data_IF_404928930186
#
_entry.id   IF_404928930186
#
_cell.length_a   1.000
_cell.length_b   1.000
_cell.length_c   1.000
_cell.angle_alpha   90.00
_cell.angle_beta   90.00
_cell.angle_gamma   90.00
#
_symmetry.space_group_name_H-M   'P 1'
#
loop_
_entity.id
_entity.type
_entity.pdbx_description
1 polymer ?
#
# COMPACT_ATOMS: atom_id res chain seq x y z
N UNK A 1 -7.52 -24.70 10.04
CA UNK A 1 -7.34 -23.54 10.49
C UNK A 1 -8.13 -22.78 11.42
N UNK A 2 -8.08 -22.61 12.18
CA UNK A 2 -9.33 -21.79 13.12
C UNK A 2 -8.95 -20.24 13.46
N UNK A 3 -9.43 -19.18 12.69
CA UNK A 3 -9.14 -18.16 12.61
C UNK A 3 -9.91 -16.89 14.31
N UNK A 4 -9.47 -16.40 15.09
CA UNK A 4 -10.70 -16.09 16.11
C UNK A 4 -10.52 -14.65 15.71
N UNK A 5 -11.62 -14.29 15.69
CA UNK A 5 -12.10 -12.46 15.83
C UNK A 5 -10.92 -11.29 16.15
N UNK A 6 -10.95 -11.58 17.54
CA UNK A 6 -10.08 -10.76 18.38
C UNK A 6 -8.44 -11.23 17.58
N UNK A 7 -7.75 -12.00 17.00
CA UNK A 7 -6.61 -11.74 16.26
C UNK A 7 -6.50 -11.60 15.18
N UNK A 8 -7.38 -11.07 14.66
CA UNK A 8 -7.64 -11.24 12.72
C UNK A 8 -7.76 -9.12 13.18
N UNK A 9 -8.51 -9.26 14.13
CA UNK A 9 -8.64 -7.39 14.61
C UNK A 9 -7.38 -6.69 14.70
N UNK A 10 -6.71 -7.38 16.12
CA UNK A 10 -5.51 -7.11 16.26
C UNK A 10 -4.03 -7.41 15.84
N UNK A 11 -4.13 -8.40 14.49
CA UNK A 11 -3.06 -8.34 13.33
C UNK A 11 -3.07 -7.15 12.41
N UNK A 12 -4.62 -6.79 12.04
CA UNK A 12 -4.43 -6.14 11.18
C UNK A 12 -4.61 -4.40 11.98
N UNK A 13 -4.79 -4.44 12.97
CA UNK A 13 -4.29 -2.92 14.29
C UNK A 13 -2.52 -3.24 14.07
N UNK A 14 -1.91 -3.96 14.13
CA UNK A 14 -0.53 -4.03 14.88
C UNK A 14 0.01 -3.89 13.24
N UNK A 15 0.07 -4.32 12.25
CA UNK A 15 0.18 -4.25 10.67
C UNK A 15 -0.30 -2.72 10.12
N UNK A 16 -1.12 -2.15 10.31
CA UNK A 16 -0.83 -0.44 10.34
C UNK A 16 -0.01 0.24 10.99
N UNK A 17 -0.27 -0.16 12.40
CA UNK A 17 0.41 0.89 13.12
C UNK A 17 2.31 0.53 12.85
N UNK A 18 2.84 -0.87 12.82
CA UNK A 18 4.20 -1.23 12.04
C UNK A 18 4.24 -0.26 11.32
N UNK A 19 3.77 -0.40 9.66
CA UNK A 19 3.99 -0.17 8.42
C UNK A 19 4.02 1.70 8.34
N UNK A 20 3.23 2.48 9.32
CA UNK A 20 2.78 3.39 9.77
C UNK A 20 4.38 4.61 10.25
N UNK A 21 5.55 3.49 10.72
CA UNK A 21 6.53 4.50 11.37
C UNK A 21 8.06 3.42 10.76
N UNK A 22 7.52 2.28 10.46
CA UNK A 22 8.81 1.30 9.88
C UNK A 22 8.78 1.42 8.14
N UNK A 23 9.73 1.82 7.58
CA UNK A 23 10.00 1.23 6.13
C UNK A 23 11.26 0.25 6.28
N UNK A 24 10.64 -1.11 5.00
CA UNK A 24 11.35 -1.82 4.91
C UNK A 24 12.43 -1.80 4.98
N UNK A 25 13.45 -3.05 4.73
CA UNK A 25 14.78 -2.94 4.94
C UNK A 25 15.41 -2.64 3.81
N UNK A 26 14.57 -3.22 2.56
CA UNK A 26 15.04 -3.31 1.02
C UNK A 26 14.69 -1.94 0.43
N UNK A 27 13.99 -0.60 1.27
CA UNK A 27 13.68 0.41 0.47
C UNK A 27 14.49 1.40 1.11
N UNK A 28 15.05 1.18 2.39
CA UNK A 28 16.14 1.84 3.26
C UNK A 28 17.50 1.31 2.35
N UNK A 29 17.48 -0.13 1.98
CA UNK A 29 19.08 -0.23 1.08
C UNK A 29 18.51 0.41 -0.14
N UNK A 30 17.72 0.45 -1.35
CA UNK A 30 17.51 1.59 -2.23
C UNK A 30 17.85 2.58 -1.79
N UNK A 31 17.02 3.34 -0.99
CA UNK A 31 17.64 4.76 -0.73
C UNK A 31 18.90 5.25 -0.31
N UNK A 32 19.72 4.01 0.36
CA UNK A 32 20.88 4.57 0.53
C UNK A 32 21.80 4.66 -0.71
N UNK A 33 21.50 3.53 -1.38
CA UNK A 33 21.92 3.19 -3.12
C UNK A 33 22.22 4.45 -3.75
N UNK A 34 20.67 5.09 -3.71
CA UNK A 34 20.56 6.02 -4.60
C UNK A 34 21.23 7.66 -3.94
N UNK A 35 21.47 7.72 -2.73
CA UNK A 35 22.12 7.98 -1.90
C UNK A 35 23.77 8.63 -2.62
N UNK A 36 24.01 7.29 -2.62
CA UNK A 36 25.85 6.94 -2.74
C UNK A 36 25.86 7.50 -4.12
N UNK A 37 24.74 7.08 -5.29
CA UNK A 37 24.59 7.66 -6.94
C UNK A 37 24.49 8.49 -7.45
N UNK A 38 23.77 9.43 -6.67
CA UNK A 38 23.22 10.77 -6.57
C UNK A 38 24.10 11.76 -6.84
N UNK A 39 24.65 12.53 -7.31
CA UNK A 39 25.46 13.85 -8.04
C UNK A 39 25.15 15.33 -7.53
N UNK A 40 23.87 15.06 -7.74
CA UNK A 40 22.94 16.74 -7.39
C UNK A 40 23.07 16.79 -5.93
N UNK A 41 23.79 17.96 -5.00
CA UNK A 41 23.93 18.21 -3.93
C UNK A 41 22.27 18.35 -3.30
N UNK A 42 21.53 19.18 -4.54
CA UNK A 42 20.21 19.39 -3.37
C UNK A 42 19.34 17.97 -3.40
N UNK A 43 19.19 17.31 -4.27
CA UNK A 43 18.70 15.67 -4.75
C UNK A 43 19.24 14.88 -3.62
N UNK A 44 20.69 14.88 -3.39
CA UNK A 44 21.15 13.99 -2.17
C UNK A 44 20.80 14.40 -0.97
N UNK A 45 20.95 15.86 -0.73
CA UNK A 45 20.52 16.61 0.58
C UNK A 45 18.76 16.28 0.97
N UNK A 46 17.87 15.86 -0.18
CA UNK A 46 16.53 15.45 0.10
C UNK A 46 16.92 14.20 0.51
N UNK A 47 17.79 12.90 -0.36
CA UNK A 47 17.73 11.40 0.37
C UNK A 47 17.91 11.52 1.72
N UNK A 48 18.90 12.20 1.85
CA UNK A 48 19.46 12.05 3.38
C UNK A 48 18.20 12.40 4.16
N UNK A 49 17.43 13.84 4.21
CA UNK A 49 16.37 13.99 4.95
C UNK A 49 15.63 12.56 5.26
N UNK A 50 15.19 12.03 4.08
CA UNK A 50 14.13 11.11 4.27
C UNK A 50 14.54 10.03 5.36
N UNK A 51 16.32 9.49 5.17
CA UNK A 51 16.90 8.92 5.77
C UNK A 51 16.75 8.98 7.10
N UNK A 52 17.19 9.83 7.48
CA UNK A 52 16.78 10.70 8.91
C UNK A 52 15.48 10.54 9.43
N UNK A 53 14.68 11.02 8.93
CA UNK A 53 13.04 11.29 9.22
C UNK A 53 12.91 9.56 9.83
N UNK A 54 13.36 8.27 8.39
CA UNK A 54 12.82 6.75 8.91
C UNK A 54 13.69 6.54 10.20
N UNK A 55 15.42 7.16 10.33
CA UNK A 55 15.49 6.26 11.67
C UNK A 55 14.52 7.29 12.91
N UNK A 56 14.19 8.31 12.62
CA UNK A 56 13.87 9.11 13.59
C UNK A 56 12.44 8.61 14.33
N UNK A 57 11.15 8.13 13.10
CA UNK A 57 9.91 7.73 13.07
C UNK A 57 9.97 6.67 13.24
N UNK A 58 10.75 5.57 12.90
CA UNK A 58 10.96 4.06 13.69
C UNK A 58 11.62 4.23 15.71
N UNK A 59 12.53 5.14 15.58
CA UNK A 59 13.29 5.43 16.94
C UNK A 59 11.41 5.41 18.17
N UNK A 60 11.11 6.66 17.25
CA UNK A 60 10.25 7.59 18.30
C UNK A 60 8.68 6.92 17.94
N UNK A 61 8.30 5.61 17.35
CA UNK A 61 7.07 4.97 16.75
C UNK A 61 6.46 6.09 16.49
N UNK A 62 6.61 7.05 15.37
CA UNK A 62 6.05 8.23 14.93
C UNK A 62 5.77 8.24 13.30
N UNK A 63 4.86 8.57 12.75
CA UNK A 63 4.53 8.26 11.62
C UNK A 63 5.19 8.72 10.80
N UNK A 64 5.47 8.13 9.65
CA UNK A 64 6.74 8.64 8.45
C UNK A 64 6.47 9.74 7.71
N UNK A 65 5.14 9.88 7.65
CA UNK A 65 4.37 10.86 6.76
C UNK A 65 3.09 12.05 7.34
N UNK A 66 3.03 12.27 7.49
CA UNK A 66 1.48 13.29 7.72
C UNK A 66 -0.14 12.41 6.56
N UNK A 67 0.39 11.99 5.90
CA UNK A 67 -0.21 11.21 4.90
C UNK A 67 -0.08 9.80 5.02
N UNK A 68 -0.97 9.20 6.37
CA UNK A 68 -1.12 7.94 6.59
C UNK A 68 -1.93 7.24 5.83
N UNK A 69 -2.57 7.86 4.61
CA UNK A 69 -2.81 6.59 3.32
C UNK A 69 -4.15 6.68 3.79
N UNK A 70 -4.68 5.76 2.59
CA UNK A 70 -5.93 4.84 2.39
C UNK A 70 -5.37 3.20 2.13
N UNK A 71 -6.31 2.47 3.55
CA UNK A 71 -6.00 1.63 3.72
C UNK A 71 -6.51 0.13 2.31
N UNK A 72 -5.53 -0.49 1.52
CA UNK A 72 -6.04 -1.34 0.98
C UNK A 72 -5.48 -2.96 1.65
N UNK A 73 -6.36 -3.71 1.17
CA UNK A 73 -5.98 -5.28 2.15
C UNK A 73 -6.19 -6.48 0.96
N UNK A 74 -5.33 -7.32 1.09
CA UNK A 74 -5.23 -8.07 0.12
C UNK A 74 -5.43 -9.10 1.06
N UNK A 75 -6.24 -10.16 0.83
CA UNK A 75 -6.75 -11.60 1.64
C UNK A 75 -6.49 -12.52 0.82
N UNK A 76 -5.86 -13.22 1.05
CA UNK A 76 -6.17 -14.74 0.05
C UNK A 76 -6.53 -15.48 1.54
N UNK A 77 -8.02 -16.49 1.41
CA UNK A 77 -8.65 -17.54 2.38
C UNK A 77 -8.41 -18.53 2.06
N UNK A 78 -7.87 -19.06 2.13
CA UNK A 78 -8.12 -21.02 2.56
C UNK A 78 -9.54 -21.50 2.74
N UNK A 79 -9.60 -22.09 1.01
CA UNK A 79 -11.10 -22.97 1.76
C UNK A 79 -11.52 -23.47 2.73
N UNK A 80 -10.56 -24.24 3.39
CA UNK A 80 -10.54 -24.94 4.45
C UNK A 80 -10.49 -24.70 5.74
N UNK A 81 -10.60 -22.56 5.80
CA UNK A 81 -10.20 -22.05 7.04
C UNK A 81 -11.67 -21.89 7.87
N UNK A 82 -11.91 -22.26 9.08
CA UNK A 82 -12.65 -22.37 10.31
C UNK A 82 -12.58 -20.84 10.73
N UNK A 83 -14.20 -19.74 10.72
CA UNK A 83 -14.06 -18.92 11.23
C UNK A 83 -14.42 -18.85 13.12
N UNK A 84 -13.91 -18.28 14.02
CA UNK A 84 -14.55 -18.26 15.11
C UNK A 84 -15.04 -16.81 15.34
N UNK A 85 -16.01 -16.50 15.29
CA UNK A 85 -16.47 -14.62 14.97
C UNK A 85 -17.88 -14.53 14.44
N UNK A 86 -17.84 -13.50 14.91
CA UNK A 86 -19.54 -13.17 15.12
C UNK A 86 -20.27 -11.56 13.85
N UNK A 87 -18.74 -11.64 13.10
CA UNK A 87 -18.20 -10.72 12.40
C UNK A 87 -17.91 -11.02 10.99
N UNK A 88 -18.16 -10.09 10.00
CA UNK A 88 -17.38 -11.09 8.61
C UNK A 88 -16.03 -10.88 8.76
N UNK A 89 -15.80 -11.14 7.35
CA UNK A 89 -13.48 -10.80 7.33
C UNK A 89 -13.89 -9.29 6.96
N UNK A 90 -15.01 -8.45 6.55
CA UNK A 90 -14.77 -7.14 6.03
C UNK A 90 -14.86 -6.32 7.32
N UNK A 91 -16.06 -6.71 7.99
CA UNK A 91 -15.72 -5.99 9.64
C UNK A 91 -14.68 -5.76 10.48
N UNK A 92 -14.40 -7.54 10.71
CA UNK A 92 -13.10 -7.76 10.94
C UNK A 92 -11.64 -6.89 11.05
N UNK A 93 -11.84 -6.84 9.92
CA UNK A 93 -10.47 -5.84 9.13
C UNK A 93 -10.70 -4.29 9.49
N UNK A 94 -12.06 -3.93 9.25
CA UNK A 94 -12.40 -2.08 9.51
C UNK A 94 -12.42 -2.00 10.84
N UNK A 95 -12.41 -2.83 11.98
CA UNK A 95 -12.36 -2.82 13.22
C UNK A 95 -10.58 -2.67 13.60
N UNK A 96 -10.01 -3.24 12.63
CA UNK A 96 -8.58 -2.90 12.85
C UNK A 96 -7.98 -1.99 12.38
N UNK A 97 -8.36 -1.31 11.62
CA UNK A 97 -8.47 0.10 10.90
C UNK A 97 -8.73 0.86 11.66
N UNK A 98 -9.72 0.87 12.25
CA UNK A 98 -10.75 2.05 12.99
C UNK A 98 -9.77 2.01 14.61
N UNK A 99 -9.46 0.72 15.32
CA UNK A 99 -8.50 0.90 16.00
C UNK A 99 -6.83 1.10 15.79
N UNK A 100 -6.21 0.49 14.97
CA UNK A 100 -5.06 1.41 14.32
C UNK A 100 -4.85 3.18 13.93
N UNK A 101 -6.26 3.64 13.65
CA UNK A 101 -6.08 4.82 13.32
C UNK A 101 -6.57 5.83 14.48
N UNK A 102 -6.69 5.10 15.18
CA UNK A 102 -7.67 5.91 17.14
C UNK A 102 -6.70 5.33 18.02
N UNK A 103 -5.66 4.80 18.12
CA UNK A 103 -4.30 4.84 18.70
C UNK A 103 -4.27 5.74 19.55
N UNK A 104 -4.05 6.01 20.63
CA UNK A 104 -3.61 7.02 21.43
C UNK A 104 -2.25 7.46 21.74
N UNK A 105 -1.55 6.62 21.47
CA UNK A 105 0.04 6.33 21.75
C UNK A 105 0.65 6.71 20.05
N UNK A 106 -0.10 6.79 18.86
CA UNK A 106 0.25 6.78 17.58
C UNK A 106 -0.87 7.16 16.51
N UNK A 107 -1.66 8.13 17.18
CA UNK A 107 -2.64 8.29 16.32
C UNK A 107 -2.47 8.44 14.76
N UNK A 108 -3.30 7.93 13.90
CA UNK A 108 -2.60 8.28 12.42
C UNK A 108 -3.64 9.08 11.81
N UNK A 109 -3.66 9.79 11.07
CA UNK A 109 -4.22 10.75 10.07
C UNK A 109 -5.33 10.36 9.39
N UNK A 110 -6.88 9.98 9.65
CA UNK A 110 -7.98 9.28 8.89
C UNK A 110 -7.86 10.36 7.92
N UNK A 111 -8.05 9.59 6.23
CA UNK A 111 -8.16 10.38 5.32
C UNK A 111 -9.56 10.04 4.48
N UNK A 112 -10.24 8.74 4.64
CA UNK A 112 -11.81 8.85 3.86
C UNK A 112 -12.71 9.57 4.41
N UNK A 113 -13.31 9.57 3.38
CA UNK A 113 -14.51 10.62 3.34
C UNK A 113 -15.81 9.91 3.39
N UNK A 114 -16.66 10.02 4.00
CA UNK A 114 -18.42 9.16 3.25
C UNK A 114 -18.84 10.73 2.64
N UNK A 115 -19.80 9.88 1.42
CA UNK A 115 -20.42 11.16 0.45
C UNK A 115 -19.58 11.71 -0.64
N UNK A 116 -18.59 11.29 -1.12
CA UNK A 116 -17.55 11.52 -1.57
C UNK A 116 -18.24 12.74 -2.78
N UNK A 117 -19.25 12.85 -3.43
CA UNK A 117 -20.09 13.73 -4.16
C UNK A 117 -20.18 15.06 -3.67
N UNK A 118 -21.10 14.88 -2.20
CA UNK A 118 -21.90 15.94 -1.68
C UNK A 118 -21.21 16.49 -0.44
N UNK A 119 -21.54 16.05 0.85
CA UNK A 119 -20.86 16.36 1.98
C UNK A 119 -20.06 16.17 2.56
N UNK A 120 -18.77 15.04 1.73
CA UNK A 120 -17.53 14.78 1.82
C UNK A 120 -16.93 14.78 3.00
N UNK A 121 -17.56 14.51 4.22
CA UNK A 121 -17.60 14.21 5.63
C UNK A 121 -16.56 13.49 6.12
N UNK A 122 -15.26 13.81 6.61
CA UNK A 122 -14.53 12.86 6.74
C UNK A 122 -14.93 11.41 8.26
N UNK A 123 -14.92 9.93 8.03
CA UNK A 123 -15.25 9.22 9.07
C UNK A 123 -14.69 9.11 10.07
N UNK A 124 -13.37 9.92 10.35
CA UNK A 124 -12.36 9.77 11.38
C UNK A 124 -11.60 9.02 12.09
N UNK A 125 -12.24 7.54 11.38
CA UNK A 125 -11.19 6.04 11.82
C UNK A 125 -10.67 5.88 10.36
N UNK A 126 -10.78 6.40 9.34
CA UNK A 126 -10.31 5.82 8.03
C UNK A 126 -11.16 4.64 7.44
N UNK A 127 -12.13 4.34 7.97
CA UNK A 127 -12.98 3.28 7.24
C UNK A 127 -14.18 3.79 6.21
N UNK A 128 -14.64 2.84 5.56
CA UNK A 128 -13.95 1.50 5.15
C UNK A 128 -12.73 1.01 4.15
N UNK A 129 -12.23 0.44 4.67
CA UNK A 129 -10.78 -0.03 3.82
C UNK A 129 -10.96 -0.58 2.46
N UNK A 130 -10.26 -0.32 1.26
CA UNK A 130 -10.04 -1.21 0.12
C UNK A 130 -10.00 -2.64 0.58
N UNK A 131 -10.83 -3.16 0.37
CA UNK A 131 -10.52 -5.15 0.61
C UNK A 131 -10.41 -6.01 -0.66
N UNK A 132 -9.69 -6.45 -1.25
CA UNK A 132 -9.74 -7.65 -1.96
C UNK A 132 -9.79 -9.19 -1.84
N UNK A 133 -10.63 -9.34 -2.03
CA UNK A 133 -10.52 -11.51 -1.21
C UNK A 133 -10.55 -12.27 -2.73
N UNK A 134 -9.71 -12.97 -2.21
CA UNK A 134 -9.41 -13.93 -3.11
C UNK A 134 -9.19 -15.58 -2.32
N UNK A 135 -10.67 -16.64 -2.62
CA UNK A 135 -10.27 -18.08 -2.31
C UNK A 135 -9.24 -18.78 -3.15
N UNK A 136 -8.39 -19.32 -2.47
CA UNK A 136 -7.53 -19.99 -2.71
C UNK A 136 -7.71 -21.83 -1.87
N UNK A 137 -6.69 -22.72 -2.29
CA UNK A 137 -7.41 -23.94 -2.05
C UNK A 137 -6.59 -23.92 -0.19
N UNK A 138 -6.37 -24.27 0.33
CA UNK A 138 -6.12 -25.21 1.54
C UNK A 138 -6.54 -24.52 2.99
N UNK A 139 -5.74 -24.18 3.82
CA UNK A 139 -6.60 -23.83 5.41
C UNK A 139 -5.70 -22.77 5.89
N UNK A 140 -4.73 -21.38 4.77
CA UNK A 140 -4.11 -20.44 5.35
C UNK A 140 -4.63 -19.27 4.97
N UNK A 141 -4.34 -18.42 5.48
CA UNK A 141 -5.01 -17.30 5.51
C UNK A 141 -3.43 -16.08 5.46
N UNK A 142 -3.47 -15.31 4.38
CA UNK A 142 -2.44 -14.79 4.22
C UNK A 142 -2.92 -13.59 3.68
N UNK A 143 -2.68 -12.32 4.64
CA UNK A 143 -3.16 -10.78 4.53
C UNK A 143 -1.87 -9.64 4.44
N UNK A 144 -2.24 -9.38 3.24
CA UNK A 144 -1.17 -7.80 2.78
C UNK A 144 -1.90 -6.62 3.14
N UNK A 145 -1.42 -6.27 3.89
CA UNK A 145 -1.28 -4.42 4.18
C UNK A 145 -0.74 -3.67 3.26
N UNK A 146 -1.41 -2.87 3.26
CA UNK A 146 -1.14 -1.31 2.50
C UNK A 146 -1.70 -0.27 2.54
N UNK A 147 -0.83 0.90 2.91
CA UNK A 147 -1.30 2.48 3.26
C UNK A 147 -1.03 3.26 2.23
N UNK A 148 -1.57 3.32 1.02
CA UNK A 148 -1.72 4.24 -0.21
C UNK A 148 -2.05 6.14 0.36
N UNK A 149 -0.97 6.82 0.18
CA UNK A 149 -1.06 8.23 0.09
C UNK A 149 -2.41 8.80 -1.01
N UNK A 150 -2.84 10.01 -0.52
CA UNK A 150 -3.88 10.23 -1.45
C UNK A 150 -3.04 10.86 -2.64
N UNK A 151 -1.69 11.50 -2.36
CA UNK A 151 -1.28 11.99 -2.77
C UNK A 151 -0.60 11.21 -4.43
N UNK A 152 -0.19 10.16 -3.90
CA UNK A 152 0.83 9.11 -5.02
C UNK A 152 -0.77 8.84 -5.93
N UNK A 153 -2.00 8.41 -4.78
CA UNK A 153 -3.36 7.39 -5.41
C UNK A 153 -3.98 8.48 -6.25
N UNK A 154 -3.75 10.06 -6.48
CA UNK A 154 -4.34 10.89 -7.45
C UNK A 154 -3.35 11.51 -8.62
N UNK A 155 -1.90 10.36 -8.44
CA UNK A 155 -0.91 10.63 -9.40
C UNK A 155 -0.87 9.03 -10.58
N UNK A 156 -1.83 8.09 -9.79
CA UNK A 156 -2.40 6.51 -10.24
C UNK A 156 -2.31 7.05 -12.21
N UNK A 157 -2.37 6.57 -13.12
CA UNK A 157 -2.04 6.86 -14.57
C UNK A 157 -2.89 5.52 -14.90
N UNK A 158 -3.64 5.07 -15.77
CA UNK A 158 -4.12 4.32 -17.02
C UNK A 158 -4.21 4.66 -18.16
N UNK A 159 -3.90 3.56 -18.86
CA UNK A 159 -4.05 4.06 -20.14
C UNK A 159 -4.49 2.27 -21.00
N UNK A 160 -5.09 2.65 -22.29
CA UNK A 160 -4.95 1.70 -23.38
C UNK A 160 -4.20 1.75 -24.47
N UNK A 161 -2.99 0.60 -24.64
CA UNK A 161 -1.89 0.80 -25.57
C UNK A 161 -2.64 -0.35 -26.66
N UNK A 162 -2.18 -0.12 -28.08
CA UNK A 162 -2.47 -0.54 -29.31
C UNK A 162 -1.31 -1.71 -29.11
N UNK A 163 -1.48 -2.63 -29.69
CA UNK A 163 -0.54 -3.35 -29.73
C UNK A 163 1.21 -3.12 -30.24
N UNK A 164 0.91 -2.11 -31.16
CA UNK A 164 2.04 -1.89 -32.01
C UNK A 164 2.57 -0.34 -30.66
N UNK A 165 2.43 -0.03 -29.44
CA UNK A 165 2.94 0.87 -28.63
C UNK A 165 3.85 0.46 -27.79
N UNK A 166 5.00 0.86 -27.77
CA UNK A 166 6.12 0.78 -26.75
C UNK A 166 5.60 1.18 -25.07
N UNK A 167 5.34 0.05 -24.80
CA UNK A 167 5.22 0.31 -22.62
C UNK A 167 6.29 1.08 -22.30
N UNK A 168 7.51 0.80 -22.29
CA UNK A 168 8.53 1.20 -21.96
C UNK A 168 8.82 2.86 -22.42
N UNK A 169 8.96 3.16 -23.28
CA UNK A 169 8.63 4.35 -24.14
C UNK A 169 6.82 5.18 -23.48
N UNK A 170 5.83 5.34 -23.09
CA UNK A 170 4.75 5.61 -22.53
C UNK A 170 5.14 5.45 -21.12
N UNK A 171 5.73 4.43 -20.63
CA UNK A 171 6.15 5.09 -19.08
C UNK A 171 7.29 6.20 -18.53
N UNK A 172 8.24 5.76 -19.95
CA UNK A 172 9.35 6.85 -19.34
C UNK A 172 9.16 8.43 -19.58
N UNK A 173 7.91 8.75 -20.90
CA UNK A 173 7.18 9.81 -20.86
C UNK A 173 6.06 10.18 -20.38
N UNK A 174 5.49 9.14 -19.35
CA UNK A 174 4.57 9.60 -18.61
C UNK A 174 4.95 10.21 -17.06
N UNK A 175 6.15 9.30 -16.65
CA UNK A 175 6.73 9.78 -15.35
C UNK A 175 6.50 11.11 -15.05
N UNK A 176 7.98 11.83 -15.77
CA UNK A 176 7.90 12.94 -15.94
C UNK A 176 6.90 13.84 -15.40
N UNK A 177 5.42 13.82 -16.71
CA UNK A 177 4.45 14.38 -16.35
C UNK A 177 3.50 14.12 -14.97
N UNK A 178 4.21 13.19 -14.05
CA UNK A 178 3.47 13.09 -12.65
C UNK A 178 3.64 14.23 -11.51
N UNK A 179 4.72 15.40 -11.71
CA UNK A 179 5.29 16.16 -11.24
C UNK A 179 5.58 15.76 -9.74
N UNK A 180 5.89 16.35 -8.75
CA UNK A 180 6.50 16.37 -7.61
C UNK A 180 5.08 15.82 -6.61
N UNK A 181 3.89 15.67 -7.09
CA UNK A 181 2.86 15.34 -5.74
C UNK A 181 2.65 14.19 -5.40
N UNK A 182 3.31 13.15 -5.67
CA UNK A 182 3.36 11.55 -5.44
C UNK A 182 4.63 11.40 -4.59
N UNK A 183 5.11 13.09 -4.37
CA UNK A 183 6.56 12.74 -3.13
C UNK A 183 7.70 12.03 -3.36
N UNK A 184 8.31 12.47 -4.71
CA UNK A 184 9.63 11.87 -4.84
C UNK A 184 10.53 11.95 -3.93
N UNK A 185 11.64 11.03 -3.97
CA UNK A 185 11.93 10.13 -4.85
C UNK A 185 10.98 8.50 -4.11
N UNK A 186 10.07 7.91 -5.02
CA UNK A 186 8.93 7.01 -4.49
C UNK A 186 9.29 5.88 -5.70
N UNK A 187 8.44 4.60 -5.19
CA UNK A 187 8.20 3.35 -5.91
C UNK A 187 7.59 3.45 -7.11
N UNK A 188 7.51 2.81 -8.14
CA UNK A 188 6.60 2.62 -9.25
C UNK A 188 6.43 1.45 -9.51
N UNK A 189 4.71 1.42 -9.23
CA UNK A 189 3.93 -0.08 -9.70
C UNK A 189 3.65 0.02 -11.07
N UNK A 190 3.87 -0.99 -11.82
CA UNK A 190 3.35 -0.84 -13.24
C UNK A 190 2.52 -2.32 -13.43
N UNK A 191 1.18 -2.04 -13.67
CA UNK A 191 0.58 -3.44 -14.21
C UNK A 191 -0.13 -3.28 -15.44
N UNK A 192 0.24 -4.63 -15.96
CA UNK A 192 -0.07 -4.63 -17.58
C UNK A 192 -0.95 -6.15 -18.09
N UNK A 193 -1.77 -5.84 -18.67
CA UNK A 193 -2.75 -6.91 -19.55
C UNK A 193 -3.89 -7.23 -18.48
N UNK A 194 -4.28 -7.75 -18.69
CA UNK A 194 -6.35 -8.21 -18.18
C UNK A 194 -7.09 -7.12 -18.59
N UNK A 195 -8.15 -6.71 -18.15
CA UNK A 195 -9.05 -6.00 -17.75
C UNK A 195 -8.12 -4.49 -17.54
N UNK A 196 -8.76 -3.00 -17.12
CA UNK A 196 -8.31 -2.12 -16.48
C UNK A 196 -8.00 -2.31 -15.33
N UNK A 197 -9.26 -3.30 -14.77
CA UNK A 197 -9.57 -3.22 -12.78
C UNK A 197 -8.37 -4.44 -12.79
N UNK A 198 -8.39 -5.08 -13.39
CA UNK A 198 -7.35 -6.04 -13.19
C UNK A 198 -5.55 -5.77 -13.21
N UNK A 199 -5.23 -4.95 -14.03
CA UNK A 199 -4.30 -4.10 -14.16
C UNK A 199 -4.07 -3.41 -12.78
N UNK A 200 -4.91 -2.89 -12.72
CA UNK A 200 -5.03 -1.74 -11.31
C UNK A 200 -4.98 -1.95 -10.14
N UNK A 201 -5.35 -3.30 -9.77
CA UNK A 201 -5.72 -4.25 -8.44
C UNK A 201 -3.79 -5.15 -8.39
N UNK A 202 -3.91 -5.86 -9.90
CA UNK A 202 -2.12 -6.07 -9.84
C UNK A 202 -1.21 -5.16 -9.54
N UNK A 203 -1.09 -4.29 -9.61
CA UNK A 203 -0.25 -2.77 -9.44
C UNK A 203 -0.29 -2.70 -8.10
N UNK A 204 -1.02 -2.47 -7.05
CA UNK A 204 -1.46 -2.46 -5.71
C UNK A 204 -0.84 -4.03 -4.89
N UNK A 205 -1.06 -4.86 -5.43
CA UNK A 205 -0.87 -6.62 -4.92
C UNK A 205 0.49 -6.70 -5.23
N UNK A 206 1.48 -6.42 -6.06
CA UNK A 206 2.43 -6.69 -6.49
C UNK A 206 3.14 -5.40 -6.11
N UNK A 207 3.05 -4.32 -5.62
CA UNK A 207 3.90 -2.81 -5.19
C UNK A 207 4.66 -3.54 -4.09
N UNK A 208 5.99 -3.17 -4.50
CA UNK A 208 6.95 -4.22 -3.51
C UNK A 208 7.63 -4.32 -2.74
N UNK A 209 7.36 -6.10 -2.43
CA UNK A 209 8.35 -6.36 -1.99
C UNK A 209 9.49 -6.84 -2.46
N UNK A 210 10.69 -6.66 -2.29
CA UNK A 210 11.75 -7.16 -3.24
C UNK A 210 11.79 -8.55 -3.34
N UNK A 211 11.11 -9.36 -2.29
CA UNK A 211 10.99 -10.66 -2.39
C UNK A 211 9.93 -11.20 -3.78
N UNK A 212 9.44 -10.10 -3.93
CA UNK A 212 8.40 -10.87 -5.65
C UNK A 212 8.74 -11.02 -6.61
N UNK A 213 10.43 -10.19 -6.91
CA UNK A 213 10.81 -10.14 -7.96
C UNK A 213 10.67 -11.73 -8.60
N UNK A 214 10.41 -12.94 -8.29
CA UNK A 214 10.15 -14.10 -8.59
C UNK A 214 8.39 -14.51 -9.31
N UNK A 215 7.80 -13.60 -8.92
CA UNK A 215 6.52 -13.75 -9.26
C UNK A 215 5.64 -12.98 -10.40
N UNK A 216 6.75 -12.43 -10.98
CA UNK A 216 6.03 -11.23 -12.59
C UNK A 216 5.62 -12.20 -13.85
N UNK A 217 5.99 -13.81 -13.54
CA UNK A 217 5.75 -14.42 -14.51
C UNK A 217 4.21 -14.98 -14.31
N UNK A 218 3.47 -13.61 -15.34
CA UNK A 218 2.24 -13.90 -15.70
C UNK A 218 2.21 -15.05 -17.03
N UNK A 219 1.47 -16.38 -16.87
CA UNK A 219 1.21 -16.98 -17.99
C UNK A 219 0.41 -16.72 -19.01
N UNK A 220 1.39 -16.35 -20.05
CA UNK A 220 1.14 -16.61 -21.43
C UNK A 220 0.21 -17.22 -21.84
N UNK A 221 -1.05 -16.99 -21.44
CA UNK A 221 -1.94 -18.07 -22.16
C UNK A 221 -3.35 -17.31 -22.40
N UNK A 222 -3.18 -17.25 -23.86
CA UNK A 222 -5.01 -17.15 -24.52
C UNK A 222 -6.22 -16.55 -24.29
#
# INVERSE_FOLDING_TARGET
MIIKQDHLIESIHSALQYISYYHSPDFINAMVSAYQRETNQSAKNAIEQILINSKMCALGKRPICQDTGIVNVFVEVGMNIEWESDLSLEDMINEGVRRAYNEPDNRLRASIVSDPLFSRSNTQDNTPAVIHTKLVKGDKLEIKVAAKGGGSENKSKFTVLNPDDNLTDWVLRTIPTMGAGWCPPGMIGIGVGGTAEKAMSCLLYTSPSPRDRSLSRMPSSA
#
